data_IF_645124179242
#
_entry.id   IF_645124179242
#
_cell.length_a   1.000
_cell.length_b   1.000
_cell.length_c   1.000
_cell.angle_alpha   90.00
_cell.angle_beta   90.00
_cell.angle_gamma   90.00
#
_symmetry.space_group_name_H-M   'P 1'
#
loop_
_entity.id
_entity.type
_entity.pdbx_description
1 polymer ?
#
# COMPACT_ATOMS: atom_id res chain seq x y z
N UNK A 1 -6.95 0.42 -11.92
CA UNK A 1 -8.02 1.70 -11.34
C UNK A 1 -6.70 2.53 -11.64
N UNK A 2 -6.86 3.98 -12.26
CA UNK A 2 -6.08 5.01 -11.62
C UNK A 2 -6.40 5.44 -10.59
N UNK A 3 -5.23 5.55 -9.96
CA UNK A 3 -5.06 6.30 -8.41
C UNK A 3 -4.19 7.29 -8.38
N UNK A 4 -4.22 8.17 -7.17
CA UNK A 4 -3.16 9.23 -7.12
C UNK A 4 -2.30 9.07 -6.28
N UNK A 5 -1.32 9.90 -5.50
CA UNK A 5 -0.68 9.65 -4.32
C UNK A 5 -1.24 9.87 -3.31
N UNK A 6 -1.81 10.46 -3.27
CA UNK A 6 -2.65 10.20 -2.13
C UNK A 6 -3.51 9.29 -1.53
N UNK A 7 -4.10 8.86 -2.43
CA UNK A 7 -4.55 7.82 -2.26
C UNK A 7 -4.27 6.00 -2.07
N UNK A 8 -2.76 6.26 -2.80
CA UNK A 8 -2.23 5.47 -2.11
C UNK A 8 -1.28 5.23 -0.63
N UNK A 9 -1.19 6.80 -0.48
CA UNK A 9 -0.94 6.97 0.83
C UNK A 9 -1.90 6.08 2.29
N UNK A 10 -2.82 7.08 1.90
CA UNK A 10 -4.31 6.57 2.74
C UNK A 10 -3.79 5.00 2.71
N UNK A 11 -3.71 3.96 1.74
CA UNK A 11 -4.03 2.75 1.54
C UNK A 11 -3.15 2.31 2.27
N UNK A 12 -1.40 2.47 2.19
CA UNK A 12 -0.37 2.22 2.93
C UNK A 12 -1.01 3.11 4.31
N UNK A 13 -1.66 3.23 4.88
CA UNK A 13 -1.58 3.91 6.03
C UNK A 13 -2.68 2.79 7.07
N UNK A 14 -3.56 2.44 6.04
CA UNK A 14 -4.92 1.71 6.28
C UNK A 14 -3.97 -0.03 6.57
N UNK A 15 -2.89 -0.38 5.70
CA UNK A 15 -2.65 -1.66 5.74
C UNK A 15 -1.70 -1.54 6.84
N UNK A 16 -0.82 -0.25 7.32
CA UNK A 16 -0.21 -0.44 8.91
C UNK A 16 -1.17 -0.68 9.82
N UNK A 17 -2.00 -0.21 9.72
CA UNK A 17 -2.99 0.07 11.13
C UNK A 17 -3.50 -1.45 11.12
N UNK A 18 -4.33 -1.92 10.52
CA UNK A 18 -4.11 -3.54 9.87
C UNK A 18 -3.36 -4.28 10.54
N UNK A 19 -1.71 -4.11 10.16
CA UNK A 19 -0.92 -4.99 10.86
C UNK A 19 -0.57 -5.19 12.33
N UNK A 20 -0.98 -3.58 12.98
CA UNK A 20 -0.70 -3.42 14.01
C UNK A 20 -1.19 -3.95 14.90
N UNK A 21 -2.86 -4.45 14.66
CA UNK A 21 -3.87 -5.31 14.99
C UNK A 21 -3.61 -6.54 15.91
N UNK A 22 -3.68 -6.65 17.05
CA UNK A 22 -2.85 -8.05 17.56
C UNK A 22 -3.53 -9.52 17.09
N UNK A 23 -4.60 -9.03 16.74
CA UNK A 23 -5.91 -10.08 16.11
C UNK A 23 -5.36 -10.95 14.49
N UNK A 24 -4.30 -9.88 13.97
CA UNK A 24 -3.82 -10.74 12.94
C UNK A 24 -3.23 -12.28 12.86
N UNK A 25 -3.92 -13.02 12.20
CA UNK A 25 -2.79 -14.37 11.93
C UNK A 25 -1.61 -14.35 11.43
N UNK A 26 -0.63 -15.36 11.65
CA UNK A 26 0.53 -15.48 10.99
C UNK A 26 0.63 -15.05 9.62
N UNK A 27 -0.43 -16.16 9.08
CA UNK A 27 -0.91 -15.80 7.36
C UNK A 27 -1.34 -14.55 6.92
N UNK A 28 -2.14 -14.02 7.88
CA UNK A 28 -3.05 -12.44 7.73
C UNK A 28 -1.95 -11.41 7.48
N UNK A 29 -0.74 -11.62 8.40
CA UNK A 29 0.04 -10.67 8.65
C UNK A 29 1.11 -10.82 7.16
N UNK A 30 1.35 -11.79 6.93
CA UNK A 30 1.78 -12.14 5.73
C UNK A 30 1.18 -11.58 4.20
N UNK A 31 0.25 -11.68 4.00
CA UNK A 31 -0.90 -11.51 2.70
C UNK A 31 -0.82 -9.97 3.19
N UNK A 32 -1.08 -9.24 4.26
CA UNK A 32 -0.77 -7.80 4.96
C UNK A 32 0.15 -6.67 4.30
N UNK A 33 1.41 -7.62 4.41
CA UNK A 33 2.50 -6.77 4.53
C UNK A 33 2.83 -7.00 2.65
N UNK A 34 2.56 -8.54 2.19
CA UNK A 34 2.86 -8.47 0.61
C UNK A 34 2.05 -7.21 0.19
N UNK A 35 0.59 -6.97 0.49
CA UNK A 35 -0.63 -5.93 -0.29
C UNK A 35 0.28 -4.50 -0.05
N UNK A 36 0.71 -4.37 1.05
CA UNK A 36 1.37 -3.21 1.63
C UNK A 36 2.61 -2.99 0.90
N UNK A 37 3.60 -3.52 0.57
CA UNK A 37 4.65 -3.60 -0.06
C UNK A 37 4.51 -3.33 -1.81
N UNK A 38 3.32 -3.92 -1.76
CA UNK A 38 2.76 -3.69 -3.44
C UNK A 38 2.13 -2.81 -3.90
N UNK A 39 1.34 -1.71 -2.77
CA UNK A 39 1.41 -0.06 -2.94
C UNK A 39 2.73 0.74 -2.84
N UNK A 40 3.56 0.25 -2.00
CA UNK A 40 4.51 0.97 -1.46
C UNK A 40 5.18 0.91 -2.61
N UNK A 41 5.13 -0.08 -3.57
CA UNK A 41 6.34 0.01 -4.73
C UNK A 41 5.98 0.59 -6.03
N UNK A 42 4.25 0.89 -5.99
CA UNK A 42 3.32 1.26 -6.74
C UNK A 42 3.50 3.01 -6.58
N UNK A 43 3.78 3.30 -5.30
CA UNK A 43 4.45 4.71 -4.65
C UNK A 43 5.44 5.52 -5.29
N UNK A 44 6.58 4.65 -4.92
CA UNK A 44 7.67 4.56 -5.66
C UNK A 44 7.58 5.04 -7.27
N UNK A 45 6.68 3.64 -7.65
CA UNK A 45 7.18 4.01 -9.39
C UNK A 45 6.16 5.48 -9.79
N UNK A 46 5.39 5.85 -8.82
CA UNK A 46 4.72 7.06 -9.18
C UNK A 46 5.88 8.70 -8.94
N UNK A 47 6.57 8.62 -8.16
CA UNK A 47 7.42 9.59 -7.56
C UNK A 47 8.53 9.36 -8.67
N UNK A 48 9.34 8.26 -8.25
CA UNK A 48 10.16 8.57 -9.81
C UNK A 48 9.83 8.81 -11.75
N UNK A 49 9.06 8.31 -11.53
CA UNK A 49 8.54 8.91 -12.82
C UNK A 49 7.70 9.95 -13.09
N UNK A 50 7.76 10.96 -11.81
CA UNK A 50 7.10 11.95 -11.63
C UNK A 50 5.13 12.14 -12.48
N UNK A 51 4.69 10.51 -12.05
CA UNK A 51 3.33 10.65 -12.73
C UNK A 51 2.11 11.19 -11.53
N UNK A 52 1.33 12.16 -11.72
CA UNK A 52 0.16 12.27 -11.30
C UNK A 52 -0.99 10.87 -10.84
N UNK A 53 -0.91 10.13 -11.32
CA UNK A 53 -1.49 8.89 -11.04
C UNK A 53 -0.98 7.87 -11.43
N UNK A 54 -1.37 7.03 -10.95
CA UNK A 54 -0.79 5.11 -11.20
C UNK A 54 -1.62 4.44 -11.85
N UNK A 55 -1.95 3.25 -12.29
CA UNK A 55 -2.34 1.98 -12.56
C UNK A 55 -2.42 0.94 -11.35
N UNK A 56 -3.53 0.63 -10.59
CA UNK A 56 -3.02 -0.65 -9.50
C UNK A 56 -3.97 -1.54 -10.22
#
# INVERSE_FOLDING_TARGET
MEVTKEWLEAKIAELNTDLQHQNVSQYGKIMLTQRRNYYVNKLIELEEKQLNKISV
#
